data_IF_526007378065
#
_entry.id   IF_526007378065
#
_cell.length_a   1.000
_cell.length_b   1.000
_cell.length_c   1.000
_cell.angle_alpha   90.00
_cell.angle_beta   90.00
_cell.angle_gamma   90.00
#
_symmetry.space_group_name_H-M   'P 1'
#
loop_
_entity.id
_entity.type
_entity.pdbx_description
1 polymer ?
#
# COMPACT_ATOMS: atom_id res chain seq x y z
N UNK A 1 -84.14 -53.99 14.56
CA UNK A 1 -84.79 -53.54 13.39
C UNK A 1 -85.17 -51.89 13.68
N UNK A 2 -84.91 -51.08 12.72
CA UNK A 2 -84.91 -49.78 11.96
C UNK A 2 -83.82 -48.84 11.80
N UNK A 3 -83.04 -49.15 10.53
CA UNK A 3 -82.18 -47.70 10.10
C UNK A 3 -82.56 -46.23 10.45
N UNK A 4 -81.80 -45.62 10.55
CA UNK A 4 -81.68 -44.94 8.95
C UNK A 4 -80.80 -44.13 8.65
N UNK A 5 -80.39 -43.76 7.54
CA UNK A 5 -79.48 -43.00 6.75
C UNK A 5 -77.92 -42.63 6.78
N UNK A 6 -77.10 -42.80 6.04
CA UNK A 6 -76.11 -42.04 6.13
C UNK A 6 -76.11 -40.43 5.28
N UNK A 7 -76.02 -39.61 6.22
CA UNK A 7 -76.02 -38.18 5.66
C UNK A 7 -74.55 -38.05 5.04
N UNK A 8 -74.42 -37.60 3.53
CA UNK A 8 -73.76 -37.26 2.90
C UNK A 8 -73.56 -35.64 3.03
N UNK A 9 -72.16 -35.05 3.99
CA UNK A 9 -71.87 -33.88 3.73
C UNK A 9 -71.07 -33.34 2.85
N UNK A 10 -71.40 -31.93 1.63
CA UNK A 10 -70.75 -31.73 0.64
C UNK A 10 -69.59 -31.30 0.38
N UNK A 11 -68.99 -31.20 -0.94
CA UNK A 11 -67.44 -30.94 -0.93
C UNK A 11 -67.36 -29.32 -0.73
N UNK A 12 -66.09 -29.44 -0.09
CA UNK A 12 -65.40 -28.07 0.50
C UNK A 12 -64.90 -27.15 -0.46
N UNK A 13 -64.89 -26.05 -0.83
CA UNK A 13 -63.98 -25.63 -2.15
C UNK A 13 -63.04 -25.31 -1.55
N UNK A 14 -61.46 -25.42 -2.10
CA UNK A 14 -60.44 -25.21 -2.03
C UNK A 14 -60.67 -23.86 -2.17
N UNK A 15 -59.81 -23.03 -1.14
CA UNK A 15 -59.57 -21.75 -1.24
C UNK A 15 -58.15 -21.45 -1.82
N UNK A 16 -58.06 -20.40 -2.91
CA UNK A 16 -56.65 -20.40 -3.49
C UNK A 16 -55.91 -18.93 -2.32
N UNK A 17 -54.83 -19.49 -2.17
CA UNK A 17 -53.53 -18.88 -1.25
C UNK A 17 -53.45 -18.09 -2.08
N UNK A 18 -54.21 -17.29 -2.60
CA UNK A 18 -53.88 -15.70 -3.49
C UNK A 18 -52.62 -14.78 -1.72
N UNK A 19 -51.46 -14.60 -2.78
CA UNK A 19 -50.63 -13.70 -1.58
C UNK A 19 -51.76 -12.62 -1.28
N UNK A 20 -51.34 -12.13 -0.28
CA UNK A 20 -52.97 -10.64 0.48
C UNK A 20 -51.38 -9.80 -0.12
N UNK A 21 -51.91 -9.46 -1.35
CA UNK A 21 -51.20 -8.41 -1.76
C UNK A 21 -51.77 -6.70 -1.03
N UNK A 22 -51.14 -6.81 0.58
CA UNK A 22 -51.62 -5.32 1.33
C UNK A 22 -51.29 -4.62 0.56
N UNK A 23 -52.06 -3.65 0.16
CA UNK A 23 -51.29 -2.11 -0.58
C UNK A 23 -50.99 -1.37 0.76
N UNK A 24 -49.54 -1.77 0.62
CA UNK A 24 -47.66 -0.98 1.15
C UNK A 24 -48.90 0.85 1.00
N UNK A 25 -49.07 1.13 2.28
CA UNK A 25 -49.62 2.36 2.54
C UNK A 25 -48.26 3.67 2.29
N UNK A 26 -49.11 4.43 1.25
CA UNK A 26 -48.18 5.66 0.77
C UNK A 26 -47.43 6.30 1.92
N UNK A 27 -47.22 6.15 2.70
CA UNK A 27 -46.83 6.68 4.27
C UNK A 27 -45.21 6.04 4.36
N UNK A 28 -45.58 4.64 3.92
CA UNK A 28 -44.22 4.05 3.91
C UNK A 28 -43.05 4.32 3.24
N UNK A 29 -43.28 4.21 1.40
CA UNK A 29 -42.66 4.89 0.68
C UNK A 29 -42.47 6.45 1.06
N UNK A 30 -43.38 7.20 1.61
CA UNK A 30 -42.47 8.71 2.22
C UNK A 30 -41.67 8.28 3.79
N UNK A 31 -41.95 7.54 4.47
CA UNK A 31 -40.72 7.47 5.39
C UNK A 31 -39.51 6.77 5.11
N UNK A 32 -39.59 5.95 3.78
CA UNK A 32 -38.25 5.38 3.38
C UNK A 32 -37.86 6.57 2.48
N UNK A 33 -38.29 7.23 1.77
CA UNK A 33 -37.25 8.21 0.86
C UNK A 33 -37.06 9.22 1.82
N UNK A 34 -37.62 9.47 2.87
CA UNK A 34 -36.82 10.46 3.92
C UNK A 34 -35.43 9.83 4.71
N UNK A 35 -36.02 8.99 4.69
CA UNK A 35 -34.37 8.19 5.15
C UNK A 35 -33.47 7.65 4.00
N UNK A 36 -34.23 7.57 3.28
CA UNK A 36 -32.96 7.53 1.74
C UNK A 36 -32.41 8.87 1.66
N UNK A 37 -33.01 9.71 1.67
CA UNK A 37 -32.04 11.21 1.72
C UNK A 37 -31.60 11.57 2.46
N UNK A 38 -31.89 11.58 3.57
CA UNK A 38 -31.47 11.44 5.19
C UNK A 38 -29.57 10.74 4.91
N UNK A 39 -29.69 9.47 4.61
CA UNK A 39 -28.63 8.74 4.62
C UNK A 39 -27.52 9.48 3.50
N UNK A 40 -28.42 9.51 2.38
CA UNK A 40 -27.69 10.49 1.22
C UNK A 40 -26.72 11.76 1.48
N UNK A 41 -28.08 12.50 2.44
CA UNK A 41 -27.49 13.68 2.86
C UNK A 41 -26.01 13.52 3.82
N UNK A 42 -26.04 12.62 4.51
CA UNK A 42 -25.03 12.28 5.57
C UNK A 42 -23.63 12.05 4.65
N UNK A 43 -23.71 11.27 3.78
CA UNK A 43 -23.00 10.10 3.02
C UNK A 43 -22.18 11.53 2.11
N UNK A 44 -23.12 12.59 1.87
CA UNK A 44 -22.39 13.75 0.53
C UNK A 44 -21.55 14.60 1.78
N UNK A 45 -22.05 14.42 3.18
CA UNK A 45 -21.06 15.40 4.09
C UNK A 45 -19.90 14.67 4.31
N UNK A 46 -19.82 13.26 4.36
CA UNK A 46 -18.50 12.74 4.42
C UNK A 46 -17.72 12.11 3.55
N UNK A 47 -17.88 12.74 2.08
CA UNK A 47 -17.34 12.32 0.82
C UNK A 47 -16.08 13.67 1.34
N UNK A 48 -14.47 13.00 1.31
CA UNK A 48 -13.92 14.26 1.40
C UNK A 48 -13.30 15.00 0.09
N UNK A 49 -13.21 16.18 0.42
CA UNK A 49 -12.97 17.45 -0.87
C UNK A 49 -11.92 16.88 -1.56
N UNK A 50 -11.34 17.57 -2.42
CA UNK A 50 -10.33 17.62 -3.63
C UNK A 50 -9.24 18.23 -2.96
N UNK A 51 -9.52 19.15 -1.95
CA UNK A 51 -8.97 19.91 -1.16
C UNK A 51 -7.72 19.02 0.06
N UNK A 52 -8.79 18.33 0.45
CA UNK A 52 -8.49 17.45 1.67
C UNK A 52 -7.79 16.32 1.73
N UNK A 53 -8.35 15.52 0.17
CA UNK A 53 -7.51 14.42 -0.40
C UNK A 53 -6.36 14.98 -0.70
N UNK A 54 -5.91 16.10 -1.52
CA UNK A 54 -4.49 16.72 -1.46
C UNK A 54 -3.30 16.65 -0.44
N UNK A 55 -4.23 17.40 0.20
CA UNK A 55 -3.59 17.48 2.02
C UNK A 55 -3.47 16.50 2.51
N UNK A 56 -4.11 15.04 2.79
CA UNK A 56 -3.99 13.84 3.36
C UNK A 56 -2.85 13.55 2.73
N UNK A 57 -2.83 13.38 1.24
CA UNK A 57 -1.78 12.94 0.41
C UNK A 57 -0.16 13.50 0.48
N UNK A 58 -0.77 14.64 1.20
CA UNK A 58 0.40 15.22 1.45
C UNK A 58 1.47 14.88 2.78
N UNK A 59 0.56 14.70 3.63
CA UNK A 59 0.81 13.94 4.91
C UNK A 59 1.03 12.68 5.05
N UNK A 60 0.66 11.77 3.93
CA UNK A 60 0.69 10.32 3.62
C UNK A 60 2.74 10.75 2.87
N UNK A 61 3.23 11.29 1.82
CA UNK A 61 4.09 11.81 1.83
C UNK A 61 5.32 11.62 2.78
N UNK A 62 5.14 12.75 3.60
CA UNK A 62 6.01 13.21 4.52
C UNK A 62 6.04 11.90 5.67
N UNK A 63 5.02 11.24 5.64
CA UNK A 63 4.99 10.10 6.47
C UNK A 63 6.18 8.86 6.33
N UNK A 64 5.69 8.65 4.66
CA UNK A 64 6.74 7.67 3.76
C UNK A 64 8.04 8.08 4.08
N UNK A 65 8.22 9.75 3.49
CA UNK A 65 9.90 9.74 3.58
C UNK A 65 10.33 10.11 5.17
N UNK A 66 9.69 10.16 5.85
CA UNK A 66 9.88 9.71 7.56
C UNK A 66 10.49 8.45 7.86
N UNK A 67 9.45 7.39 6.94
CA UNK A 67 9.61 6.32 7.38
C UNK A 67 10.90 5.70 6.73
N UNK A 68 10.84 5.61 5.51
CA UNK A 68 11.97 5.30 4.77
C UNK A 68 13.38 5.93 4.69
N UNK A 69 13.16 7.56 4.90
CA UNK A 69 14.19 8.29 4.70
C UNK A 69 15.88 8.05 5.00
N UNK A 70 16.09 7.15 6.20
CA UNK A 70 17.28 6.91 6.90
C UNK A 70 18.11 6.03 5.88
N UNK A 71 16.84 4.65 5.36
CA UNK A 71 17.28 3.55 4.65
C UNK A 71 17.24 4.01 2.80
N UNK A 72 16.93 5.24 2.74
CA UNK A 72 17.30 5.81 1.26
C UNK A 72 19.05 6.62 1.30
N UNK A 73 18.23 7.49 2.20
CA UNK A 73 19.77 8.36 2.40
C UNK A 73 20.96 7.41 2.73
N UNK A 74 21.13 6.02 3.32
CA UNK A 74 22.28 5.36 3.62
C UNK A 74 22.55 4.47 2.26
N UNK A 75 21.37 3.95 1.61
CA UNK A 75 22.33 3.67 0.42
C UNK A 75 22.61 4.33 -0.81
N UNK A 76 22.37 5.78 -0.12
CA UNK A 76 22.56 6.70 -1.46
C UNK A 76 24.58 6.66 -1.11
N UNK A 77 24.38 6.93 0.16
CA UNK A 77 25.57 6.97 1.00
C UNK A 77 26.31 5.95 0.30
N UNK A 78 25.76 4.77 0.61
CA UNK A 78 26.50 3.07 0.11
C UNK A 78 26.93 3.43 -1.43
N UNK A 79 25.73 3.59 -2.61
CA UNK A 79 25.97 3.76 -4.19
C UNK A 79 27.41 4.86 -3.99
N UNK A 80 27.12 5.99 -3.09
CA UNK A 80 28.29 6.80 -3.48
C UNK A 80 29.84 6.28 -3.07
N UNK A 81 30.09 5.79 -1.94
CA UNK A 81 30.91 4.99 -1.62
C UNK A 81 31.34 4.09 -2.53
N UNK A 82 30.60 2.94 -2.92
CA UNK A 82 31.12 2.22 -3.95
C UNK A 82 31.81 2.64 -5.20
N UNK A 83 31.05 3.69 -5.71
CA UNK A 83 31.35 4.45 -7.39
C UNK A 83 32.65 4.87 -6.76
N UNK A 84 33.36 5.36 -5.55
CA UNK A 84 34.33 5.71 -5.19
C UNK A 84 35.72 4.96 -5.36
N UNK A 85 35.61 3.60 -4.76
CA UNK A 85 36.25 2.31 -4.58
C UNK A 85 36.16 1.94 -6.20
N UNK A 86 35.00 2.07 -6.83
CA UNK A 86 35.63 1.64 -8.48
C UNK A 86 36.14 2.42 -8.78
N UNK A 87 36.50 3.85 -8.45
CA UNK A 87 36.78 5.06 -9.44
C UNK A 87 39.10 4.73 -8.95
N UNK A 88 39.12 3.73 -8.21
CA UNK A 88 40.03 3.35 -7.73
C UNK A 88 40.55 4.13 -6.88
N UNK A 89 39.54 4.84 -5.72
CA UNK A 89 40.08 5.00 -4.33
C UNK A 89 39.95 3.89 -3.73
N UNK A 90 41.24 2.71 -3.39
CA UNK A 90 41.38 1.66 -2.45
C UNK A 90 42.01 1.86 -1.22
N UNK A 91 42.27 2.98 -0.81
CA UNK A 91 42.88 3.72 0.65
C UNK A 91 41.52 4.06 1.35
N UNK A 92 39.72 3.91 1.00
CA UNK A 92 38.76 3.79 1.62
C UNK A 92 37.97 3.03 1.76
N UNK A 93 38.51 1.68 1.40
CA UNK A 93 37.51 0.66 1.15
C UNK A 93 37.04 0.04 2.54
N UNK A 94 37.74 -0.07 3.63
CA UNK A 94 37.24 -0.03 5.23
C UNK A 94 36.24 1.08 5.43
N UNK A 95 36.37 2.59 5.10
CA UNK A 95 35.34 3.25 5.17
C UNK A 95 34.10 2.95 4.53
N UNK A 96 33.95 2.46 3.02
CA UNK A 96 32.95 1.92 2.30
C UNK A 96 32.26 0.97 2.72
N UNK A 97 33.48 -0.36 3.68
CA UNK A 97 32.57 -1.45 4.24
C UNK A 97 31.72 -0.98 4.99
N UNK A 98 32.58 0.11 6.16
CA UNK A 98 31.49 0.89 7.28
C UNK A 98 30.17 1.20 6.74
N UNK A 99 30.18 2.40 5.28
CA UNK A 99 29.09 2.83 4.84
C UNK A 99 27.82 1.55 4.46
N UNK A 100 28.38 0.86 3.85
CA UNK A 100 27.87 -0.24 3.33
C UNK A 100 26.88 -1.18 4.80
N UNK A 101 27.33 -1.54 5.72
CA UNK A 101 27.03 -2.11 6.84
C UNK A 101 26.39 -1.24 7.66
N UNK A 102 26.47 0.10 8.04
CA UNK A 102 25.59 1.06 8.46
C UNK A 102 24.32 1.47 7.99
N UNK A 103 24.78 1.53 6.58
CA UNK A 103 23.54 1.94 5.44
C UNK A 103 22.30 0.81 5.62
N UNK A 104 23.01 -0.76 5.19
CA UNK A 104 22.31 -1.75 5.54
C UNK A 104 21.51 -1.98 6.44
N UNK A 105 21.45 -1.16 7.94
CA UNK A 105 21.69 -1.62 8.90
C UNK A 105 19.77 -0.49 9.48
N UNK A 106 19.80 0.52 8.36
CA UNK A 106 19.33 1.42 8.23
C UNK A 106 17.99 1.37 7.57
N UNK A 107 17.72 0.12 6.86
CA UNK A 107 16.95 -0.86 5.86
C UNK A 107 15.98 -1.47 6.88
N UNK A 108 16.64 -2.01 7.43
CA UNK A 108 15.81 -3.17 8.34
C UNK A 108 15.26 -2.95 9.28
N UNK A 109 14.01 -3.39 9.21
CA UNK A 109 12.84 -2.90 10.23
C UNK A 109 13.59 -3.01 11.99
N UNK A 110 14.50 -3.99 12.09
CA UNK A 110 15.07 -4.46 13.40
C UNK A 110 16.17 -2.65 13.99
N UNK A 111 16.56 -2.08 12.48
CA UNK A 111 17.61 -0.93 12.91
C UNK A 111 17.22 0.38 12.56
N UNK A 112 16.35 0.37 12.29
CA UNK A 112 14.89 1.66 12.18
C UNK A 112 13.37 1.80 12.48
N UNK A 113 13.51 2.07 13.58
CA UNK A 113 12.39 2.30 14.44
C UNK A 113 11.34 3.20 13.34
N UNK A 114 11.64 4.35 12.47
CA UNK A 114 11.06 4.73 11.74
C UNK A 114 10.55 4.08 10.54
N UNK A 115 11.10 3.12 10.12
CA UNK A 115 10.73 1.88 9.23
C UNK A 115 9.50 1.04 9.79
N UNK A 116 9.91 0.86 11.40
CA UNK A 116 9.07 -0.34 11.60
C UNK A 116 7.87 0.65 12.03
N UNK A 117 7.86 2.02 12.07
CA UNK A 117 6.46 2.79 12.56
C UNK A 117 5.81 2.96 11.46
N UNK A 118 6.40 2.75 10.40
CA UNK A 118 6.19 3.03 8.93
C UNK A 118 5.28 1.52 8.41
N UNK A 119 5.87 0.28 8.62
CA UNK A 119 5.58 -1.02 8.38
C UNK A 119 4.18 -1.14 9.31
N UNK A 120 3.55 -0.60 10.17
CA UNK A 120 2.36 -0.35 10.60
C UNK A 120 1.54 0.79 10.28
N UNK A 121 2.02 1.49 9.72
CA UNK A 121 1.02 2.41 9.01
C UNK A 121 -0.48 2.45 8.67
N UNK A 122 -1.26 2.88 8.88
CA UNK A 122 -2.68 2.75 8.03
C UNK A 122 -2.72 4.59 7.22
N UNK A 123 -3.13 3.86 6.15
CA UNK A 123 -3.29 5.25 5.03
C UNK A 123 -4.59 5.88 5.32
N UNK A 124 -4.46 7.31 5.43
CA UNK A 124 -5.72 7.78 5.79
C UNK A 124 -7.49 7.09 4.79
N UNK A 125 -7.81 7.03 5.42
CA UNK A 125 -9.61 6.46 4.26
C UNK A 125 -10.12 7.30 3.54
N UNK A 126 -9.79 8.68 3.59
CA UNK A 126 -9.97 9.81 2.26
C UNK A 126 -9.00 9.41 0.72
N UNK A 127 -7.66 8.37 1.06
CA UNK A 127 -7.04 8.21 0.46
C UNK A 127 -6.94 6.34 0.08
N UNK A 128 -8.29 5.69 0.77
CA UNK A 128 -8.14 4.37 0.43
C UNK A 128 -8.35 3.61 -1.24
N UNK A 129 -8.67 5.07 -1.95
CA UNK A 129 -9.34 4.33 -3.51
C UNK A 129 -7.69 4.51 -4.40
N UNK A 130 -7.08 4.64 -3.64
CA UNK A 130 -5.84 5.29 -4.54
C UNK A 130 -4.52 4.14 -4.40
N UNK A 131 -4.33 3.25 -4.05
CA UNK A 131 -3.76 1.79 -3.92
C UNK A 131 -2.22 1.99 -3.14
N UNK A 132 -2.58 3.39 -2.22
CA UNK A 132 -1.59 3.41 -0.97
C UNK A 132 -0.57 2.26 -0.20
N UNK A 133 -1.63 1.60 0.06
CA UNK A 133 -1.57 -0.02 0.50
C UNK A 133 -0.89 -0.40 0.13
N UNK A 134 -0.31 -0.42 -1.14
CA UNK A 134 0.28 -1.65 -2.55
C UNK A 134 1.82 -0.38 -2.25
N UNK A 135 1.44 0.66 -2.13
CA UNK A 135 2.96 1.50 -2.60
C UNK A 135 3.44 1.41 -0.99
N UNK A 136 3.13 1.32 0.09
CA UNK A 136 3.76 0.73 1.04
C UNK A 136 4.59 -0.70 1.32
N UNK A 137 3.84 -1.47 0.65
CA UNK A 137 4.40 -2.69 1.10
C UNK A 137 5.91 -2.66 -0.06
N UNK A 138 5.25 -2.56 -1.62
CA UNK A 138 6.06 -2.23 -1.99
C UNK A 138 7.50 -1.37 -1.37
N UNK A 139 7.09 -0.47 -0.47
CA UNK A 139 8.50 0.87 -0.11
C UNK A 139 9.00 -0.59 1.22
N UNK A 140 8.32 -0.87 1.40
CA UNK A 140 8.86 -1.83 2.59
C UNK A 140 10.07 -3.13 2.00
N UNK A 141 9.31 -3.60 1.19
CA UNK A 141 9.76 -4.40 -0.17
C UNK A 141 11.10 -3.83 -0.63
N UNK A 142 11.32 -2.63 -0.99
CA UNK A 142 12.43 -1.68 -1.49
C UNK A 142 13.22 -1.62 -0.23
N UNK A 143 12.95 -1.59 0.98
CA UNK A 143 13.71 -1.26 1.94
C UNK A 143 14.38 -2.93 2.40
N UNK A 144 13.87 -3.92 2.01
CA UNK A 144 14.74 -5.32 2.22
C UNK A 144 15.87 -5.59 1.09
N UNK A 145 15.27 -4.99 0.22
CA UNK A 145 16.18 -5.56 -1.45
C UNK A 145 17.33 -4.51 -1.22
N UNK A 146 17.03 -2.82 -0.70
CA UNK A 146 18.07 -2.17 -0.07
C UNK A 146 19.38 -2.53 0.50
N UNK A 147 18.78 -3.54 1.72
CA UNK A 147 19.42 -4.18 2.72
C UNK A 147 20.80 -4.96 1.82
N UNK A 148 20.10 -6.16 0.78
CA UNK A 148 20.69 -6.87 0.37
C UNK A 148 21.68 -6.46 -1.01
N UNK A 149 21.40 -5.57 -1.74
CA UNK A 149 22.43 -4.76 -2.47
C UNK A 149 23.62 -3.90 -2.02
N UNK A 150 23.28 -3.47 -0.45
CA UNK A 150 24.35 -2.82 0.38
C UNK A 150 25.42 -4.17 0.91
N UNK A 151 24.49 -5.31 0.52
CA UNK A 151 25.60 -6.53 1.46
C UNK A 151 26.11 -6.89 -0.05
N UNK A 152 25.52 -7.00 -1.18
CA UNK A 152 25.93 -7.51 -2.50
C UNK A 152 27.12 -6.57 -3.00
N UNK A 153 27.14 -4.86 -2.79
CA UNK A 153 28.50 -3.84 -2.67
C UNK A 153 29.14 -3.97 -1.52
N UNK A 154 29.47 -4.25 -0.51
CA UNK A 154 30.39 -5.67 0.62
C UNK A 154 30.95 -6.95 0.10
N UNK A 155 30.08 -7.34 -0.73
CA UNK A 155 30.84 -8.73 -1.47
C UNK A 155 31.46 -7.93 -2.42
N UNK A 156 31.34 -7.16 -3.52
CA UNK A 156 32.17 -6.77 -4.31
C UNK A 156 33.46 -6.52 -4.42
N UNK A 157 33.30 -5.48 -3.24
CA UNK A 157 34.93 -4.90 -2.44
C UNK A 157 35.52 -5.83 -1.81
N UNK A 158 35.32 -6.48 -1.18
CA UNK A 158 36.09 -7.49 -0.42
C UNK A 158 36.24 -8.81 -1.57
N UNK A 159 36.07 -8.82 -2.55
CA UNK A 159 36.21 -9.75 -3.76
C UNK A 159 37.23 -9.51 -4.37
N UNK A 160 38.20 -10.37 -5.48
CA UNK A 160 39.01 -9.85 -6.23
C UNK A 160 39.41 -11.27 -7.46
N UNK A 161 39.80 -11.24 -8.42
CA UNK A 161 39.33 -11.94 -9.75
C UNK A 161 38.04 -12.23 -10.06
N UNK A 162 37.86 -13.85 -10.31
CA UNK A 162 36.76 -14.28 -10.85
C UNK A 162 35.85 -13.87 -9.57
N UNK A 163 35.69 -13.96 -8.65
CA UNK A 163 34.95 -14.02 -7.70
C UNK A 163 33.91 -12.63 -7.61
N UNK A 164 35.03 -11.44 -7.79
CA UNK A 164 34.64 -9.86 -7.70
C UNK A 164 33.64 -10.33 -9.17
N UNK A 165 33.97 -10.87 -9.90
CA UNK A 165 33.29 -10.63 -11.61
C UNK A 165 31.30 -11.41 -11.04
N UNK A 166 31.78 -12.25 -10.50
CA UNK A 166 30.15 -12.44 -10.12
C UNK A 166 29.71 -12.30 -8.76
N UNK A 167 30.24 -11.23 -7.90
CA UNK A 167 29.56 -10.39 -7.13
C UNK A 167 29.00 -9.24 -7.98
N UNK A 168 29.66 -8.51 -9.09
CA UNK A 168 29.51 -7.59 -9.42
C UNK A 168 27.84 -7.78 -10.45
N UNK A 169 27.98 -9.08 -10.74
CA UNK A 169 26.62 -9.96 -11.79
C UNK A 169 25.79 -9.73 -10.42
N UNK A 170 25.61 -10.28 -9.68
CA UNK A 170 24.33 -10.41 -8.28
C UNK A 170 23.86 -8.81 -7.89
N UNK A 171 25.13 -7.57 -8.09
CA UNK A 171 24.90 -6.67 -7.61
C UNK A 171 23.92 -5.96 -8.84
N UNK A 172 24.14 -6.20 -10.05
CA UNK A 172 23.88 -5.44 -11.20
C UNK A 172 22.45 -5.94 -11.06
N UNK A 173 21.95 -7.48 -10.88
CA UNK A 173 20.44 -8.06 -10.70
C UNK A 173 20.25 -7.51 -9.37
N UNK A 174 20.39 -7.17 -8.30
CA UNK A 174 19.99 -6.82 -7.11
C UNK A 174 19.33 -5.02 -7.74
N UNK A 175 20.44 -4.05 -7.90
CA UNK A 175 20.15 -3.27 -8.62
C UNK A 175 18.82 -2.91 -9.42
N UNK A 176 18.69 -3.35 -10.42
CA UNK A 176 17.50 -3.89 -11.33
C UNK A 176 16.56 -4.01 -10.70
N UNK A 177 16.64 -4.59 -9.80
CA UNK A 177 15.44 -5.10 -8.80
C UNK A 177 14.85 -4.31 -8.17
N UNK A 178 15.70 -3.48 -7.32
CA UNK A 178 15.70 -2.40 -6.74
C UNK A 178 14.71 -0.82 -7.35
N UNK A 179 15.46 -0.74 -8.66
CA UNK A 179 14.85 0.35 -9.62
C UNK A 179 13.45 -0.14 -9.67
N UNK A 180 13.25 -1.40 -9.80
CA UNK A 180 11.68 -2.29 -10.52
C UNK A 180 10.76 -1.87 -9.41
N UNK A 181 11.27 -1.54 -8.25
CA UNK A 181 10.69 -1.67 -7.15
C UNK A 181 10.01 -0.07 -7.27
N UNK A 182 11.40 0.61 -7.11
CA UNK A 182 11.01 2.35 -7.31
C UNK A 182 10.25 2.31 -8.33
N UNK A 183 10.59 2.20 -9.74
CA UNK A 183 9.30 2.46 -10.38
C UNK A 183 8.12 2.33 -10.35
N UNK A 184 7.51 0.97 -9.88
CA UNK A 184 6.72 0.63 -9.25
C UNK A 184 5.47 1.44 -8.30
N UNK A 185 6.76 1.55 -7.24
CA UNK A 185 6.17 2.93 -6.07
C UNK A 185 5.88 4.11 -6.60
N UNK A 186 6.86 5.04 -7.53
CA UNK A 186 6.69 6.28 -8.43
C UNK A 186 5.43 6.11 -9.40
N UNK A 187 4.92 5.02 -10.05
CA UNK A 187 4.19 4.53 -10.58
C UNK A 187 2.39 4.61 -9.96
N UNK A 188 2.77 4.73 -8.57
CA UNK A 188 1.42 4.43 -7.94
C UNK A 188 1.15 5.70 -7.49
N UNK A 189 2.16 6.40 -6.54
CA UNK A 189 2.16 7.66 -6.41
C UNK A 189 2.07 8.70 -7.12
N UNK A 190 2.54 9.08 -8.28
CA UNK A 190 2.27 9.54 -9.56
C UNK A 190 0.88 9.91 -10.15
N UNK A 191 -0.03 8.36 -9.84
CA UNK A 191 -1.28 8.26 -10.19
C UNK A 191 -1.95 9.02 -8.97
N UNK A 192 -1.50 8.41 -7.67
CA UNK A 192 -2.30 9.43 -6.70
C UNK A 192 -2.38 10.89 -6.64
N UNK A 193 -0.85 11.57 -6.82
CA UNK A 193 -1.10 13.39 -7.21
C UNK A 193 -1.80 13.21 -8.37
N UNK A 194 -2.27 13.03 -9.79
CA UNK A 194 -2.92 12.82 -10.54
C UNK A 194 -4.30 12.97 -10.32
N UNK A 195 -4.81 12.12 -9.51
CA UNK A 195 -6.20 11.73 -8.61
C UNK A 195 -6.58 12.55 -8.11
N UNK A 196 -5.59 13.31 -6.74
CA UNK A 196 -5.98 14.12 -6.08
C UNK A 196 -5.92 15.94 -6.50
N UNK A 197 -4.99 16.14 -7.90
CA UNK A 197 -4.22 17.48 -7.69
C UNK A 197 -3.24 17.97 -7.06
N UNK A 198 -2.44 17.01 -5.94
CA UNK A 198 -1.37 16.75 -5.34
C UNK A 198 0.09 17.73 -5.73
N UNK A 199 0.13 18.85 -5.72
CA UNK A 199 1.53 19.30 -5.71
C UNK A 199 2.75 18.71 -5.10
N UNK A 200 2.92 17.90 -3.93
CA UNK A 200 3.78 18.15 -2.99
C UNK A 200 4.77 17.01 -3.89
N UNK A 201 5.85 17.12 -3.35
CA UNK A 201 6.53 16.19 -3.86
C UNK A 201 7.00 14.98 -3.05
N UNK A 202 6.92 13.73 -3.95
CA UNK A 202 7.08 12.11 -2.78
C UNK A 202 8.47 11.61 -2.46
N UNK A 203 8.41 11.23 -1.34
CA UNK A 203 9.83 10.41 -1.47
C UNK A 203 10.77 9.92 -2.91
N UNK A 204 12.25 10.63 -3.00
CA UNK A 204 12.49 9.97 -3.74
C UNK A 204 14.04 9.15 -3.47
N UNK A 205 13.33 7.99 -3.71
CA UNK A 205 14.20 6.26 -3.79
C UNK A 205 15.66 6.42 -4.16
N UNK A 206 16.42 6.30 -4.07
CA UNK A 206 17.98 5.74 -4.94
C UNK A 206 17.60 4.73 -6.07
N UNK A 207 18.31 4.61 -6.66
CA UNK A 207 18.50 3.61 -7.58
C UNK A 207 19.19 2.13 -7.56
#
# INVERSE_FOLDING_TARGET
>A
MTSPAQTRLPGAPLRPSGWATRRTPLWVFAALAVLAVGVLLVSLSHKPSDSQRAADLTGYFRDAQAGIGSCAAGLRDSENAYRQVLGGDTGHEKTAESVFTYGGSNCTVAGNQALTDFASYQVTESLSSLNLDAADNDLITWSFEATAVQQDMLAVVRATGAARASAQTTLASGLAKLDAERAAIDAIWTAAKRATGATSAFPSLPA
#
